data_IF_874077170651
#
_entry.id   IF_874077170651
#
_cell.length_a   1.000
_cell.length_b   1.000
_cell.length_c   1.000
_cell.angle_alpha   90.00
_cell.angle_beta   90.00
_cell.angle_gamma   90.00
#
_symmetry.space_group_name_H-M   'P 1'
#
loop_
_entity.id
_entity.type
_entity.pdbx_description
1 polymer ?
#
# COMPACT_ATOMS: atom_id res chain seq x y z
N UNK A 1 -16.38 -28.25 -38.66
CA UNK A 1 -17.01 -28.22 -37.80
C UNK A 1 -15.74 -27.31 -37.00
N UNK A 2 -16.23 -26.27 -36.32
CA UNK A 2 -15.33 -25.80 -35.18
C UNK A 2 -15.69 -26.40 -33.46
N UNK A 3 -14.63 -26.86 -32.73
CA UNK A 3 -14.67 -26.95 -31.71
C UNK A 3 -13.54 -26.06 -31.01
N UNK A 4 -14.32 -24.86 -30.58
CA UNK A 4 -13.29 -23.78 -29.67
C UNK A 4 -13.69 -24.34 -28.05
N UNK A 5 -12.08 -24.90 -27.76
CA UNK A 5 -11.76 -25.09 -26.34
C UNK A 5 -10.82 -23.89 -25.80
N UNK A 6 -12.34 -22.78 -25.74
CA UNK A 6 -11.46 -22.01 -24.85
C UNK A 6 -11.77 -22.57 -23.21
N UNK A 7 -10.34 -22.78 -22.80
CA UNK A 7 -9.98 -23.04 -21.62
C UNK A 7 -9.97 -21.54 -20.57
N UNK A 8 -9.95 -21.74 -19.15
CA UNK A 8 -10.11 -20.78 -18.67
C UNK A 8 -8.91 -19.84 -19.23
N UNK A 9 -8.95 -18.40 -18.77
CA UNK A 9 -7.94 -17.46 -18.74
C UNK A 9 -7.33 -17.85 -17.77
N UNK A 10 -5.81 -18.39 -17.68
CA UNK A 10 -5.07 -18.65 -16.67
C UNK A 10 -4.70 -16.57 -15.62
N UNK A 11 -5.67 -16.52 -15.07
CA UNK A 11 -5.52 -15.11 -14.50
C UNK A 11 -3.82 -14.86 -14.06
N UNK A 12 -3.47 -14.22 -15.07
CA UNK A 12 -1.99 -13.71 -15.19
C UNK A 12 -1.87 -13.33 -13.46
N UNK A 13 -1.63 -14.11 -12.05
CA UNK A 13 -0.86 -13.54 -11.45
C UNK A 13 0.14 -12.19 -11.52
N UNK A 14 -0.18 -10.97 -11.78
CA UNK A 14 0.37 -10.00 -11.78
C UNK A 14 0.79 -9.93 -10.41
N UNK A 15 1.61 -10.43 -10.09
CA UNK A 15 2.13 -9.61 -9.08
C UNK A 15 2.34 -7.77 -8.62
N UNK A 16 0.97 -7.55 -8.47
CA UNK A 16 0.39 -6.36 -8.87
C UNK A 16 1.40 -5.08 -8.09
N UNK A 17 2.06 -4.27 -7.92
CA UNK A 17 3.11 -3.89 -7.51
C UNK A 17 2.27 -3.19 -6.09
N UNK A 18 2.66 -3.03 -4.97
CA UNK A 18 1.88 -2.88 -3.98
C UNK A 18 1.84 -1.50 -3.99
N UNK A 19 1.02 -0.70 -4.02
CA UNK A 19 0.91 0.83 -4.42
C UNK A 19 2.35 1.47 -3.00
N UNK A 20 2.70 2.47 -3.34
CA UNK A 20 3.53 2.94 -2.77
C UNK A 20 3.26 4.32 -2.14
N UNK A 21 1.73 4.85 -1.74
CA UNK A 21 1.36 5.67 -1.31
C UNK A 21 0.86 5.12 0.06
N UNK A 22 0.95 5.86 0.97
CA UNK A 22 0.14 5.89 2.53
C UNK A 22 -1.01 5.52 2.27
N UNK A 23 -1.95 6.48 1.70
CA UNK A 23 -2.97 5.85 1.81
C UNK A 23 -3.78 4.71 1.18
N UNK A 24 -3.01 4.02 -0.02
CA UNK A 24 -3.49 2.90 -0.49
C UNK A 24 -2.72 1.76 0.14
N UNK A 25 -1.30 1.69 1.26
CA UNK A 25 -0.97 0.96 2.35
C UNK A 25 -1.87 0.55 3.13
N UNK A 26 -2.86 1.92 3.89
CA UNK A 26 -3.76 1.93 5.13
C UNK A 26 -4.39 1.42 4.83
N UNK A 27 -5.34 1.60 3.35
CA UNK A 27 -6.58 0.63 2.45
C UNK A 27 -6.00 -0.58 2.27
N UNK A 28 -5.28 -0.97 2.05
CA UNK A 28 -5.41 -2.47 2.36
C UNK A 28 -4.79 -3.02 3.09
N UNK A 29 -3.81 -2.25 4.05
CA UNK A 29 -4.28 -2.99 5.61
C UNK A 29 -5.61 -3.31 6.39
N UNK A 30 -6.10 -2.39 6.07
CA UNK A 30 -7.79 -2.42 6.27
C UNK A 30 -8.16 -3.52 5.66
N UNK A 31 -8.51 -3.45 4.31
CA UNK A 31 -9.17 -4.70 3.99
C UNK A 31 -8.52 -6.14 4.43
N UNK A 32 -7.48 -5.93 4.27
CA UNK A 32 -6.48 -7.52 4.75
C UNK A 32 -6.91 -7.87 6.13
N UNK A 33 -7.25 -6.82 7.02
CA UNK A 33 -7.79 -7.33 8.21
C UNK A 33 -9.37 -7.99 7.73
N UNK A 34 -10.30 -7.49 7.31
CA UNK A 34 -11.35 -8.26 6.47
C UNK A 34 -11.09 -9.46 6.22
N UNK A 35 -10.10 -9.51 5.89
CA UNK A 35 -9.92 -10.86 4.81
C UNK A 35 -9.30 -12.06 6.08
N UNK A 36 -8.50 -11.43 6.68
CA UNK A 36 -7.66 -12.25 8.44
C UNK A 36 -9.02 -12.70 9.05
N UNK A 37 -9.89 -11.99 9.38
CA UNK A 37 -11.15 -12.28 10.10
C UNK A 37 -11.98 -13.30 9.43
N UNK A 38 -11.92 -13.60 8.14
CA UNK A 38 -13.11 -14.11 7.30
C UNK A 38 -12.01 -15.90 7.34
N UNK A 39 -10.81 -15.18 7.37
CA UNK A 39 -9.65 -16.73 6.66
C UNK A 39 -9.84 -17.73 8.25
N UNK A 40 -9.62 -17.12 9.56
CA UNK A 40 -9.99 -18.13 10.63
C UNK A 40 -8.40 -18.50 10.67
N UNK A 41 -8.60 -19.84 10.75
CA UNK A 41 -7.11 -20.53 11.08
C UNK A 41 -6.25 -20.37 9.89
N UNK A 42 -6.46 -20.11 8.81
CA UNK A 42 -5.20 -19.58 7.71
C UNK A 42 -5.11 -18.10 7.59
N UNK A 43 -5.71 -17.58 8.55
CA UNK A 43 -5.31 -16.00 8.72
C UNK A 43 -3.61 -16.14 8.50
N UNK A 44 -2.70 -16.97 8.96
CA UNK A 44 -1.29 -17.38 9.11
C UNK A 44 -0.95 -16.53 7.68
N UNK A 45 -1.71 -16.83 7.15
CA UNK A 45 -1.22 -17.26 5.38
C UNK A 45 -0.98 -16.19 4.94
N UNK A 46 -1.39 -14.62 5.72
CA UNK A 46 -1.82 -13.15 5.46
C UNK A 46 -0.23 -12.30 5.67
N UNK A 47 0.11 -12.98 6.83
CA UNK A 47 0.98 -12.21 7.91
C UNK A 47 2.49 -11.75 6.77
N UNK A 48 3.28 -12.60 5.95
CA UNK A 48 3.86 -12.10 4.95
C UNK A 48 3.59 -11.14 4.45
N UNK A 49 2.27 -10.54 3.55
CA UNK A 49 1.60 -9.54 3.38
C UNK A 49 1.39 -8.37 4.05
N UNK A 50 0.76 -8.52 5.28
CA UNK A 50 0.40 -7.96 6.57
C UNK A 50 2.12 -7.30 6.30
N UNK A 51 3.26 -7.98 6.89
CA UNK A 51 4.30 -7.46 6.94
C UNK A 51 4.65 -6.84 5.93
N UNK A 52 4.34 -6.74 4.48
CA UNK A 52 5.00 -5.96 3.71
C UNK A 52 4.99 -4.65 3.56
N UNK A 53 3.11 -4.65 3.47
CA UNK A 53 2.52 -3.44 3.70
C UNK A 53 2.93 -2.43 5.15
N UNK A 54 3.02 -2.85 5.80
CA UNK A 54 3.31 -2.24 7.15
C UNK A 54 4.49 -1.26 6.88
N UNK A 55 5.50 -1.75 5.99
CA UNK A 55 7.05 -1.51 5.98
C UNK A 55 6.74 -1.01 5.20
N UNK A 56 5.67 -0.76 4.49
CA UNK A 56 5.77 0.54 2.79
C UNK A 56 5.36 1.78 3.83
N UNK A 57 4.48 1.37 4.17
CA UNK A 57 3.77 2.31 4.85
C UNK A 57 4.35 3.37 6.06
N UNK A 58 5.50 2.83 6.49
CA UNK A 58 6.03 3.35 7.47
C UNK A 58 7.68 4.24 6.68
N UNK A 59 7.66 3.38 5.38
CA UNK A 59 8.74 4.18 4.22
C UNK A 59 7.71 5.37 4.00
N UNK A 60 7.06 5.10 3.39
CA UNK A 60 6.17 5.99 3.06
C UNK A 60 5.65 7.49 3.81
N UNK A 61 5.43 7.20 5.24
CA UNK A 61 5.13 8.13 6.04
C UNK A 61 6.38 8.96 6.69
N UNK A 62 7.77 7.68 6.57
CA UNK A 62 8.63 8.94 6.82
C UNK A 62 9.39 9.57 5.56
N UNK A 63 9.37 9.67 4.65
CA UNK A 63 9.51 10.14 3.15
C UNK A 63 8.79 11.39 3.28
N UNK A 64 7.07 11.61 3.61
CA UNK A 64 6.58 12.62 3.59
C UNK A 64 6.84 13.51 4.76
N UNK A 65 7.43 12.98 5.85
CA UNK A 65 7.96 13.78 6.97
C UNK A 65 9.42 14.81 6.90
N UNK A 66 10.03 13.77 6.54
CA UNK A 66 11.14 14.10 5.69
C UNK A 66 10.99 15.81 4.57
N UNK A 67 9.89 15.34 3.48
CA UNK A 67 9.46 15.99 2.71
C UNK A 67 8.68 17.29 3.01
N UNK A 68 7.74 17.11 4.51
CA UNK A 68 7.48 18.26 5.04
C UNK A 68 8.55 18.97 5.88
N UNK A 69 9.43 18.30 6.51
CA UNK A 69 10.56 19.30 7.33
C UNK A 69 11.09 20.12 6.48
N UNK A 70 11.62 19.54 5.11
CA UNK A 70 12.35 20.29 4.42
C UNK A 70 11.55 21.63 3.49
N UNK A 71 10.13 21.70 3.14
CA UNK A 71 9.23 22.38 2.78
C UNK A 71 9.34 23.62 4.23
N UNK A 72 9.45 23.11 5.26
CA UNK A 72 9.54 24.32 6.78
C UNK A 72 10.46 25.06 6.66
N UNK A 73 11.66 24.09 6.52
CA UNK A 73 13.31 24.71 6.20
C UNK A 73 13.48 25.41 5.24
N UNK A 74 12.25 26.02 3.30
CA UNK A 74 12.30 26.44 2.76
C UNK A 74 11.13 28.03 2.83
N UNK A 75 10.04 27.71 3.56
CA UNK A 75 9.20 29.16 3.85
C UNK A 75 10.46 30.15 4.89
N UNK A 76 10.76 30.93 3.97
CA UNK A 76 11.20 32.00 5.04
C UNK A 76 10.28 33.11 5.86
N UNK A 77 10.56 33.39 6.66
CA UNK A 77 9.41 33.75 7.90
C UNK A 77 9.28 34.78 7.18
N UNK A 78 7.65 35.91 7.60
CA UNK A 78 6.82 36.74 6.70
C UNK A 78 8.09 37.77 7.34
N UNK A 79 8.10 38.75 6.29
CA UNK A 79 8.79 40.11 6.13
C UNK A 79 7.97 40.96 7.78
N UNK A 80 9.27 40.85 9.00
CA UNK A 80 8.90 41.73 10.00
C UNK A 80 8.22 43.48 9.27
N UNK A 81 7.27 43.39 9.08
CA UNK A 81 6.99 45.06 8.99
C UNK A 81 7.19 45.85 10.17
N UNK A 82 8.42 46.63 10.16
CA UNK A 82 8.43 47.83 11.34
C UNK A 82 7.85 48.99 10.80
#
# INVERSE_FOLDING_TARGET
MASDHGGPPHAKSDHRSIPRTSELCELYLGRLALVVERAGQNASAFIPIARRLERELAEAKAEAEVLTRLRKRQTPPPPQQN
#
